data_IF_616852053162
#
_entry.id   IF_616852053162
#
_cell.length_a   1.000
_cell.length_b   1.000
_cell.length_c   1.000
_cell.angle_alpha   90.00
_cell.angle_beta   90.00
_cell.angle_gamma   90.00
#
_symmetry.space_group_name_H-M   'P 1'
#
loop_
_entity.id
_entity.type
_entity.pdbx_description
1 polymer ?
#
# COMPACT_ATOMS: atom_id res chain seq x y z
N UNK A 1 11.67 17.25 -5.98
CA UNK A 1 10.69 16.09 -6.21
C UNK A 1 10.83 15.09 -7.48
N UNK A 2 11.37 13.55 -6.52
CA UNK A 2 11.83 12.63 -7.07
C UNK A 2 10.44 11.47 -7.56
N UNK A 3 10.58 11.31 -8.73
CA UNK A 3 9.12 10.48 -9.23
C UNK A 3 10.35 8.98 -9.82
N UNK A 4 8.93 8.08 -9.42
CA UNK A 4 10.13 6.49 -9.98
C UNK A 4 8.88 5.94 -10.73
N UNK A 5 8.83 5.25 -11.36
CA UNK A 5 7.73 4.34 -12.05
C UNK A 5 8.79 2.76 -11.87
N UNK A 6 7.38 2.29 -11.82
CA UNK A 6 7.52 0.70 -11.47
C UNK A 6 6.41 -0.02 -12.43
N UNK A 7 6.97 -0.80 -12.78
CA UNK A 7 5.83 -1.75 -13.31
C UNK A 7 5.71 -2.93 -12.01
N UNK A 8 4.08 -3.41 -12.14
CA UNK A 8 3.68 -4.70 -11.13
C UNK A 8 3.13 -5.51 -11.70
N UNK A 9 2.78 -6.67 -10.88
CA UNK A 9 2.31 -7.73 -11.52
C UNK A 9 0.68 -7.60 -10.71
N UNK A 10 1.23 -7.37 -9.69
CA UNK A 10 -0.38 -7.57 -8.42
C UNK A 10 0.28 -6.32 -7.49
N UNK A 11 -1.39 -6.01 -6.71
CA UNK A 11 -1.31 -4.68 -5.66
C UNK A 11 -1.39 -5.57 -4.32
N UNK A 12 -0.46 -5.60 -3.67
CA UNK A 12 -0.51 -5.90 -2.41
C UNK A 12 -1.12 -5.19 -1.19
N UNK A 13 -2.02 -5.57 -0.96
CA UNK A 13 -2.96 -4.67 -0.35
C UNK A 13 -3.60 -4.81 1.82
N UNK A 14 -3.57 -4.04 1.90
CA UNK A 14 -3.13 -4.07 3.51
C UNK A 14 -4.58 -4.32 4.04
N UNK A 15 -5.34 -5.49 4.97
CA UNK A 15 -6.65 -5.92 5.50
C UNK A 15 -6.22 -5.23 6.59
N UNK A 16 -7.88 -4.53 6.97
CA UNK A 16 -7.95 -4.47 8.38
C UNK A 16 -9.24 -4.79 8.46
N UNK A 17 -9.98 -4.69 10.01
CA UNK A 17 -11.50 -4.95 9.97
C UNK A 17 -12.20 -4.14 9.91
N UNK A 18 -13.60 -4.47 9.44
CA UNK A 18 -14.74 -3.51 8.69
C UNK A 18 -14.22 -3.21 7.42
N UNK A 19 -13.33 -3.15 6.71
CA UNK A 19 -13.10 -2.98 5.60
C UNK A 19 -13.97 -2.98 3.76
N UNK A 20 -13.22 -2.51 3.13
CA UNK A 20 -13.92 -2.85 1.78
C UNK A 20 -12.31 -2.72 0.49
N UNK A 21 -12.79 -3.22 -0.48
CA UNK A 21 -11.31 -3.53 -1.45
C UNK A 21 -10.97 -2.11 -1.50
N UNK A 22 -12.41 -1.32 -2.03
CA UNK A 22 -11.97 0.12 -2.41
C UNK A 22 -11.12 1.20 -1.40
N UNK A 23 -11.63 1.17 0.21
CA UNK A 23 -10.68 1.41 0.92
C UNK A 23 -9.63 0.89 1.27
N UNK A 24 -9.08 -0.13 0.86
CA UNK A 24 -7.82 -0.56 1.04
C UNK A 24 -7.07 -0.10 -0.35
N UNK A 25 -7.80 0.01 -1.15
CA UNK A 25 -7.27 0.40 -2.55
C UNK A 25 -6.64 1.89 -2.65
N UNK A 26 -7.77 3.05 -2.05
CA UNK A 26 -7.44 4.55 -1.16
C UNK A 26 -6.26 4.42 -0.39
N UNK A 27 -6.15 3.47 0.85
CA UNK A 27 -5.17 3.30 1.92
C UNK A 27 -3.67 3.27 1.21
N UNK A 28 -4.05 2.11 -0.03
CA UNK A 28 -2.52 2.06 -0.83
C UNK A 28 -2.18 3.11 -1.17
N UNK A 29 -2.83 4.12 -1.90
CA UNK A 29 -2.49 4.99 -2.09
C UNK A 29 -2.48 6.35 -1.19
N UNK A 30 -2.39 6.43 -0.31
CA UNK A 30 -2.65 7.44 0.89
C UNK A 30 -0.87 7.93 1.14
N UNK A 31 -0.63 8.88 1.37
CA UNK A 31 0.86 9.89 1.62
C UNK A 31 1.06 9.05 2.70
N UNK A 32 1.88 8.42 2.69
CA UNK A 32 3.25 8.21 4.08
C UNK A 32 3.84 8.65 5.02
N UNK A 33 4.27 9.70 5.89
CA UNK A 33 5.29 10.56 6.18
C UNK A 33 6.83 9.48 6.56
N UNK A 34 7.91 9.97 6.03
CA UNK A 34 8.80 9.07 6.12
C UNK A 34 10.15 10.11 7.09
N UNK A 35 10.26 9.61 8.14
CA UNK A 35 10.43 10.76 9.52
C UNK A 35 11.09 9.59 10.32
N UNK A 36 11.83 10.41 11.58
CA UNK A 36 12.79 9.74 12.41
C UNK A 36 13.34 8.88 11.61
N UNK A 37 13.25 7.26 12.31
CA UNK A 37 14.44 6.87 11.67
C UNK A 37 14.32 6.16 10.28
N UNK A 38 13.40 6.50 9.80
CA UNK A 38 12.71 6.13 7.98
C UNK A 38 12.88 7.11 7.63
N UNK A 39 13.40 8.11 7.82
CA UNK A 39 13.86 9.23 6.27
C UNK A 39 14.25 8.75 4.91
N UNK A 40 14.12 9.99 3.93
CA UNK A 40 14.36 9.84 2.98
C UNK A 40 15.77 10.07 2.77
N UNK A 41 17.02 9.48 1.95
CA UNK A 41 18.21 9.95 1.64
C UNK A 41 17.95 10.54 0.62
N UNK A 42 18.31 11.95 0.47
CA UNK A 42 18.13 12.67 -0.64
C UNK A 42 19.28 12.71 -1.45
N UNK A 43 19.68 12.36 -2.90
CA UNK A 43 20.71 12.50 -3.74
C UNK A 43 20.85 13.75 -4.07
N UNK A 44 20.15 15.25 -3.34
CA UNK A 44 20.94 16.25 -3.78
C UNK A 44 21.24 17.22 -2.29
N UNK A 45 20.78 16.70 -1.70
CA UNK A 45 21.32 16.80 -0.47
C UNK A 45 22.27 16.46 0.49
N UNK A 46 22.59 15.10 0.04
CA UNK A 46 23.47 14.02 0.40
C UNK A 46 23.31 13.69 1.68
N UNK A 47 21.76 13.84 2.65
CA UNK A 47 21.80 13.68 3.60
C UNK A 47 19.95 13.32 3.88
N UNK A 48 19.83 12.64 4.98
CA UNK A 48 18.51 12.14 5.51
C UNK A 48 17.65 13.19 5.71
N UNK A 49 16.51 13.55 5.10
CA UNK A 49 15.37 14.88 5.14
C UNK A 49 13.88 13.73 5.15
N UNK A 50 13.21 14.47 6.13
CA UNK A 50 11.84 14.24 6.17
C UNK A 50 11.10 13.89 5.02
N UNK A 51 10.16 13.43 4.19
CA UNK A 51 9.48 13.09 3.21
C UNK A 51 8.28 12.75 3.41
N UNK A 52 7.44 13.09 2.18
CA UNK A 52 6.27 12.70 2.07
C UNK A 52 6.37 11.71 0.69
N UNK A 53 5.79 10.12 1.35
CA UNK A 53 5.63 9.54 -0.03
C UNK A 53 4.21 9.05 -1.15
N UNK A 54 4.28 8.53 -1.44
CA UNK A 54 2.47 7.99 -2.21
C UNK A 54 2.94 7.29 -3.05
N UNK A 55 2.36 6.48 -3.29
CA UNK A 55 2.32 5.54 -4.66
C UNK A 55 0.93 5.23 -5.26
N UNK A 56 1.14 5.63 -6.81
CA UNK A 56 0.06 5.71 -7.38
C UNK A 56 0.18 4.57 -8.14
N UNK A 57 -0.70 3.67 -9.10
CA UNK A 57 -1.30 3.22 -10.53
C UNK A 57 -1.33 4.36 -11.34
N UNK A 58 -0.11 4.17 -11.90
CA UNK A 58 0.34 5.17 -13.61
C UNK A 58 -1.07 4.88 -14.49
N UNK A 59 -0.73 3.47 -14.67
CA UNK A 59 -1.55 2.94 -15.88
C UNK A 59 -2.33 1.24 -15.32
N UNK A 60 -3.68 0.81 -15.51
CA UNK A 60 -4.09 0.11 -15.41
C UNK A 60 -3.97 -0.85 -16.29
N UNK A 61 -3.74 -2.45 -15.51
CA UNK A 61 -3.61 -3.86 -16.31
C UNK A 61 -5.16 -3.92 -17.36
N UNK A 62 -4.85 -4.87 -17.91
CA UNK A 62 -6.24 -5.52 -18.35
C UNK A 62 -7.00 -7.02 -17.31
N UNK A 63 -5.80 -7.23 -16.20
CA UNK A 63 -6.27 -7.97 -15.41
C UNK A 63 -5.56 -7.47 -14.43
N UNK A 64 -5.82 -7.08 -13.39
CA UNK A 64 -5.56 -6.40 -12.17
C UNK A 64 -5.56 -7.65 -10.79
N UNK A 65 -4.25 -8.00 -10.46
CA UNK A 65 -4.25 -9.02 -9.28
C UNK A 65 -4.64 -8.38 -7.80
N UNK A 66 -5.55 -8.33 -7.20
CA UNK A 66 -4.90 -7.94 -6.15
C UNK A 66 -4.81 -8.86 -5.07
N UNK A 67 -3.97 -8.68 -4.30
CA UNK A 67 -3.42 -9.58 -3.64
C UNK A 67 -3.78 -9.17 -1.75
N UNK A 68 -4.82 -10.12 -0.88
CA UNK A 68 -4.97 -9.11 0.19
C UNK A 68 -3.84 -9.89 1.38
N UNK A 69 -3.57 -8.88 1.86
CA UNK A 69 -2.27 -9.24 3.00
C UNK A 69 -3.00 -9.66 4.40
N UNK A 70 -3.76 -10.80 4.41
CA UNK A 70 -4.14 -11.14 5.36
C UNK A 70 -3.61 -11.97 6.07
N UNK A 71 -2.02 -12.63 6.06
CA UNK A 71 -1.08 -13.13 7.07
C UNK A 71 -0.06 -11.91 7.40
N UNK A 72 -0.45 -11.82 8.77
CA UNK A 72 0.33 -10.79 9.27
C UNK A 72 1.04 -11.26 10.68
N UNK A 73 2.35 -10.49 10.99
CA UNK A 73 3.26 -11.15 11.49
C UNK A 73 2.77 -10.73 13.33
N UNK A 74 2.50 -11.77 14.45
CA UNK A 74 1.93 -10.94 15.61
C UNK A 74 2.83 -11.46 16.49
N UNK A 75 3.72 -10.02 17.22
CA UNK A 75 4.68 -9.83 17.99
C UNK A 75 4.46 -10.83 19.17
N UNK A 76 3.17 -10.43 19.63
CA UNK A 76 2.48 -11.12 21.15
C UNK A 76 2.87 -12.95 21.24
N UNK A 77 2.40 -13.60 19.66
CA UNK A 77 2.41 -14.78 19.42
C UNK A 77 3.81 -15.44 18.95
N UNK A 78 4.68 -14.62 18.31
CA UNK A 78 5.99 -14.68 17.84
C UNK A 78 6.05 -15.52 16.62
N UNK A 79 4.46 -15.43 15.67
CA UNK A 79 4.02 -16.21 14.12
C UNK A 79 3.38 -15.38 13.34
N UNK A 80 3.27 -15.74 12.30
CA UNK A 80 1.91 -15.35 11.35
C UNK A 80 0.70 -15.70 11.91
N UNK A 81 -0.40 -15.05 11.82
CA UNK A 81 -1.64 -15.18 12.30
C UNK A 81 -2.16 -14.89 10.99
N UNK A 82 -3.74 -15.47 10.25
CA UNK A 82 -4.26 -15.32 8.91
C UNK A 82 -4.98 -14.31 9.53
N UNK A 83 -5.33 -13.31 9.39
CA UNK A 83 -6.56 -12.36 9.41
C UNK A 83 -7.76 -12.77 8.56
N UNK A 84 -8.51 -12.91 9.85
CA UNK A 84 -10.18 -13.37 8.64
C UNK A 84 -10.99 -12.36 8.88
N UNK A 85 -10.52 -11.54 8.89
CA UNK A 85 -11.51 -9.91 8.45
C UNK A 85 -12.40 -9.65 7.41
N UNK A 86 -13.61 -9.57 7.60
CA UNK A 86 -14.65 -9.71 6.48
C UNK A 86 -13.79 -8.57 5.70
N UNK A 87 -13.91 -8.78 4.22
CA UNK A 87 -13.72 -7.37 2.60
C UNK A 87 -14.75 -7.84 2.22
N UNK A 88 -15.46 -6.74 2.15
CA UNK A 88 -16.29 -6.32 0.64
C UNK A 88 -15.76 -5.64 -0.16
N UNK A 89 -16.17 -6.64 -1.42
CA UNK A 89 -15.73 -6.50 -2.54
C UNK A 89 -17.00 -6.12 -3.25
N UNK A 90 -17.15 -5.32 -3.98
CA UNK A 90 -18.31 -4.99 -5.34
C UNK A 90 -18.14 -5.90 -6.64
N UNK A 91 -19.23 -5.93 -7.34
CA UNK A 91 -19.38 -6.72 -8.78
C UNK A 91 -18.16 -5.67 -9.51
N UNK A 92 -18.53 -4.83 -9.47
CA UNK A 92 -17.46 -3.71 -10.24
C UNK A 92 -17.18 -2.67 -9.18
N UNK A 93 -15.58 -2.69 -9.50
CA UNK A 93 -14.45 -1.70 -8.99
C UNK A 93 -14.90 -0.20 -9.70
N UNK A 94 -14.79 0.59 -9.27
CA UNK A 94 -14.53 1.85 -9.43
C UNK A 94 -12.82 2.12 -8.82
N UNK A 95 -11.43 2.42 -9.77
CA UNK A 95 -10.66 2.70 -9.80
C UNK A 95 -10.26 4.30 -9.45
N UNK A 96 -10.31 4.90 -8.69
CA UNK A 96 -10.40 6.43 -8.98
C UNK A 96 -8.47 6.76 -8.57
N UNK A 97 -7.89 7.62 -9.33
CA UNK A 97 -6.85 7.73 -8.95
C UNK A 97 -5.51 7.44 -8.00
N UNK A 98 -5.46 6.06 -8.37
CA UNK A 98 -5.14 5.35 -7.42
C UNK A 98 -3.29 5.70 -7.34
#
# INVERSE_FOLDING_TARGET
ITSKDEDFFDLSIDVEQNTSITNCLRNFSNTETLCNDNKFKCDSCYSYQEAHKRLRVKRLPNILALHLKRFKYMEQYNRFIKVSHRVVFPLELRIFNT
#
